data_IF_015395837036
#
_entry.id   IF_015395837036
#
_cell.length_a   1.000
_cell.length_b   1.000
_cell.length_c   1.000
_cell.angle_alpha   90.00
_cell.angle_beta   90.00
_cell.angle_gamma   90.00
#
_symmetry.space_group_name_H-M   'P 1'
#
loop_
_entity.id
_entity.type
_entity.pdbx_description
1 polymer ?
#
# COMPACT_ATOMS: atom_id res chain seq x y z
N UNK A 1 23.52 89.01 7.44
CA UNK A 1 25.15 88.73 8.58
C UNK A 1 25.32 87.14 9.41
N UNK A 2 26.63 86.48 8.73
CA UNK A 2 27.09 85.84 9.86
C UNK A 2 26.39 84.54 10.10
N UNK A 3 26.98 83.79 8.79
CA UNK A 3 28.16 82.38 9.01
C UNK A 3 27.69 81.54 10.52
N UNK A 4 27.51 80.22 10.26
CA UNK A 4 28.55 79.15 10.16
C UNK A 4 27.91 77.67 10.33
N UNK A 5 28.81 77.16 9.28
CA UNK A 5 29.11 75.98 9.04
C UNK A 5 29.05 75.06 9.96
N UNK A 6 28.91 73.60 9.87
CA UNK A 6 29.88 72.26 9.95
C UNK A 6 29.08 71.13 10.14
N UNK A 7 29.09 70.59 9.03
CA UNK A 7 30.04 68.93 9.11
C UNK A 7 28.72 67.95 9.55
N UNK A 8 28.76 67.08 8.50
CA UNK A 8 28.74 65.61 7.94
C UNK A 8 29.25 64.76 9.03
N UNK A 9 28.72 63.93 9.68
CA UNK A 9 29.54 62.28 9.69
C UNK A 9 28.85 61.50 9.26
N UNK A 10 28.75 60.82 7.77
CA UNK A 10 27.93 59.88 7.61
C UNK A 10 28.69 58.50 8.60
N UNK A 11 27.55 57.97 8.48
CA UNK A 11 27.71 56.68 9.61
C UNK A 11 26.93 55.69 8.26
N UNK A 12 28.12 54.81 7.70
CA UNK A 12 27.47 54.06 7.03
C UNK A 12 27.31 52.71 8.15
N UNK A 13 25.65 51.94 8.30
CA UNK A 13 25.28 51.29 9.08
C UNK A 13 25.46 50.44 7.78
N UNK A 14 25.72 49.26 7.75
CA UNK A 14 26.09 48.06 6.77
C UNK A 14 24.74 47.06 7.98
N UNK A 15 24.00 46.49 7.12
CA UNK A 15 22.92 46.52 7.03
C UNK A 15 22.97 44.67 6.30
N UNK A 16 23.98 43.68 6.72
CA UNK A 16 24.55 42.32 7.32
C UNK A 16 22.72 41.78 7.33
N UNK A 17 22.10 41.65 5.81
CA UNK A 17 21.19 40.67 5.15
C UNK A 17 21.50 39.28 5.51
N UNK A 18 21.83 38.97 7.19
CA UNK A 18 22.09 37.20 6.74
C UNK A 18 20.88 36.42 6.45
N UNK A 19 20.89 35.95 5.28
CA UNK A 19 20.51 35.38 4.26
C UNK A 19 20.39 33.88 5.31
N UNK A 20 19.50 33.78 5.98
CA UNK A 20 19.41 32.09 6.78
C UNK A 20 19.32 31.57 5.38
N UNK A 21 19.91 30.59 5.55
CA UNK A 21 19.65 29.26 4.27
C UNK A 21 19.02 28.65 5.13
N UNK A 22 18.06 28.59 5.27
CA UNK A 22 17.18 27.39 5.82
C UNK A 22 17.32 26.05 5.27
N UNK A 23 17.81 24.95 6.05
CA UNK A 23 18.04 23.78 4.74
C UNK A 23 16.50 23.19 4.84
N UNK A 24 15.95 23.51 3.86
CA UNK A 24 15.04 22.81 3.14
C UNK A 24 14.94 21.57 3.17
N UNK A 25 14.46 20.55 4.07
CA UNK A 25 14.52 19.33 4.31
C UNK A 25 13.77 19.06 3.45
N UNK A 26 14.05 18.21 2.01
CA UNK A 26 13.57 18.03 0.85
C UNK A 26 12.94 16.44 1.72
N UNK A 27 11.96 16.59 2.08
CA UNK A 27 11.56 15.36 2.45
C UNK A 27 10.98 14.78 0.72
N UNK A 28 11.79 13.94 0.37
CA UNK A 28 11.83 13.36 -1.05
C UNK A 28 10.11 12.14 -0.69
N UNK A 29 9.68 12.88 -1.70
CA UNK A 29 8.10 12.52 -2.64
C UNK A 29 8.50 11.64 -2.98
N UNK A 30 7.87 10.42 -2.75
CA UNK A 30 7.31 9.25 -3.38
C UNK A 30 7.63 9.42 -4.67
N UNK A 31 8.54 8.87 -5.44
CA UNK A 31 8.82 8.78 -7.05
C UNK A 31 7.98 7.85 -7.69
N UNK A 32 7.09 8.27 -8.33
CA UNK A 32 6.34 7.89 -9.19
C UNK A 32 6.68 6.71 -10.07
N UNK A 33 7.84 7.26 -11.00
CA UNK A 33 8.61 5.79 -11.97
C UNK A 33 9.05 4.66 -11.04
N UNK A 34 9.82 5.55 -9.66
CA UNK A 34 10.17 3.88 -8.84
C UNK A 34 8.83 3.22 -8.40
N UNK A 35 7.48 3.26 -8.27
CA UNK A 35 6.17 2.86 -7.81
C UNK A 35 6.01 2.02 -9.21
N UNK A 36 6.02 2.60 -10.08
CA UNK A 36 5.42 2.17 -11.50
C UNK A 36 6.42 0.65 -11.72
N UNK A 37 7.60 0.99 -11.49
CA UNK A 37 8.46 -0.43 -11.72
C UNK A 37 8.18 -1.33 -10.50
N UNK A 38 8.05 -1.02 -9.49
CA UNK A 38 7.43 -1.84 -8.44
C UNK A 38 6.74 -2.66 -8.45
N UNK A 39 5.68 -1.63 -9.58
CA UNK A 39 3.78 -2.87 -9.85
C UNK A 39 4.63 -3.56 -10.76
N UNK A 40 5.73 -3.29 -12.06
CA UNK A 40 5.83 -4.16 -13.12
C UNK A 40 6.22 -5.03 -12.62
N UNK A 41 7.40 -5.31 -11.95
CA UNK A 41 8.10 -6.28 -11.33
C UNK A 41 7.32 -6.95 -10.16
N UNK A 42 6.46 -6.76 -9.72
CA UNK A 42 5.88 -7.65 -8.92
C UNK A 42 4.65 -8.66 -9.76
N UNK A 43 4.09 -7.60 -11.06
CA UNK A 43 3.52 -8.60 -11.73
C UNK A 43 4.45 -9.41 -12.10
N UNK A 44 5.43 -9.65 -12.69
CA UNK A 44 6.37 -10.48 -13.25
C UNK A 44 6.82 -11.85 -12.35
N UNK A 45 6.95 -11.34 -11.19
CA UNK A 45 7.07 -12.53 -10.15
C UNK A 45 5.60 -12.97 -9.83
N UNK A 46 4.92 -12.41 -9.69
CA UNK A 46 3.55 -13.32 -9.58
C UNK A 46 3.48 -14.04 -10.53
N UNK A 47 3.51 -13.95 -12.24
CA UNK A 47 3.30 -14.72 -13.10
C UNK A 47 4.28 -15.99 -13.26
N UNK A 48 5.86 -16.01 -12.77
CA UNK A 48 6.59 -16.67 -12.23
C UNK A 48 6.40 -17.62 -11.46
N UNK A 49 5.33 -17.54 -10.08
CA UNK A 49 5.32 -17.94 -9.47
C UNK A 49 4.14 -18.55 -9.31
N UNK A 50 3.01 -18.13 -10.52
CA UNK A 50 1.78 -19.12 -10.74
C UNK A 50 2.35 -20.13 -12.27
N UNK A 51 3.33 -19.46 -13.01
CA UNK A 51 3.87 -20.52 -13.94
C UNK A 51 4.49 -21.41 -13.31
N UNK A 52 4.84 -21.72 -12.07
CA UNK A 52 5.96 -23.11 -12.01
C UNK A 52 5.31 -24.28 -12.53
N UNK A 53 6.33 -24.80 -13.43
CA UNK A 53 6.10 -26.37 -13.77
C UNK A 53 6.09 -27.03 -12.67
N UNK A 54 5.16 -27.92 -12.66
CA UNK A 54 5.02 -28.85 -11.62
C UNK A 54 5.19 -28.67 -10.49
N UNK A 55 4.31 -27.47 -10.08
CA UNK A 55 4.12 -26.94 -8.25
C UNK A 55 2.75 -27.40 -8.23
N UNK A 56 2.99 -27.77 -6.58
CA UNK A 56 1.62 -28.22 -5.70
C UNK A 56 0.81 -27.23 -5.93
N UNK A 57 -0.58 -27.03 -4.72
CA UNK A 57 -0.96 -26.12 -4.97
C UNK A 57 -0.44 -25.59 -3.39
N UNK A 58 -0.08 -26.67 -2.47
CA UNK A 58 0.55 -25.94 -1.59
C UNK A 58 2.30 -25.00 -1.77
N UNK A 59 2.91 -25.24 -2.93
CA UNK A 59 3.90 -24.73 -2.94
C UNK A 59 3.49 -23.12 -3.89
N UNK A 60 2.24 -23.31 -4.62
CA UNK A 60 1.81 -21.72 -4.96
C UNK A 60 1.20 -21.19 -4.06
N UNK A 61 0.61 -22.05 -3.25
CA UNK A 61 0.11 -20.90 -1.72
C UNK A 61 1.14 -20.05 -0.67
N UNK A 62 2.40 -21.13 -0.44
CA UNK A 62 3.53 -20.65 0.21
C UNK A 62 4.24 -19.67 -0.38
N UNK A 63 4.42 -19.75 -2.46
CA UNK A 63 5.29 -18.58 -2.90
C UNK A 63 4.42 -17.24 -2.75
N UNK A 64 2.74 -17.32 -2.72
CA UNK A 64 1.95 -16.38 -2.79
C UNK A 64 2.40 -15.79 -1.41
N UNK A 65 2.71 -16.74 -0.30
CA UNK A 65 2.53 -15.61 1.42
C UNK A 65 3.64 -15.21 1.43
N UNK A 66 4.86 -15.57 0.41
CA UNK A 66 6.13 -14.71 0.26
C UNK A 66 5.71 -13.65 -0.40
N UNK A 67 5.62 -13.64 -1.82
CA UNK A 67 4.55 -12.32 -2.40
C UNK A 67 4.13 -11.40 -1.76
N UNK A 68 3.36 -11.89 -0.70
CA UNK A 68 2.51 -10.99 -0.22
C UNK A 68 3.55 -10.52 0.99
N UNK A 69 4.44 -10.92 1.68
CA UNK A 69 4.89 -10.16 3.03
C UNK A 69 5.94 -9.24 2.49
N UNK A 70 6.24 -9.71 1.58
CA UNK A 70 7.31 -8.75 0.64
C UNK A 70 7.05 -7.64 -0.15
N UNK A 71 5.70 -7.62 -0.46
CA UNK A 71 5.58 -6.74 -1.23
C UNK A 71 4.26 -5.89 -0.76
N UNK A 72 3.24 -6.42 0.45
CA UNK A 72 2.13 -5.89 1.46
C UNK A 72 2.46 -5.99 2.38
N UNK A 73 1.80 -4.38 3.11
CA UNK A 73 2.03 -4.01 4.14
C UNK A 73 0.85 -4.38 4.89
N UNK A 74 0.71 -6.19 4.89
CA UNK A 74 -0.30 -6.78 5.45
C UNK A 74 -1.14 -6.73 6.51
N UNK A 75 -0.05 -6.36 7.79
CA UNK A 75 -0.16 -6.06 9.03
C UNK A 75 -0.90 -4.97 9.27
N UNK A 76 -0.96 -3.92 8.18
CA UNK A 76 -1.64 -2.73 8.54
C UNK A 76 -2.80 -3.08 7.44
N UNK A 77 -2.91 -3.38 6.61
CA UNK A 77 -4.25 -3.51 5.67
C UNK A 77 -5.17 -4.62 6.64
N UNK A 78 -4.47 -5.40 7.19
CA UNK A 78 -5.53 -6.35 8.60
C UNK A 78 -6.29 -5.66 9.61
N UNK A 79 -5.40 -4.69 10.18
CA UNK A 79 -5.70 -3.39 11.36
C UNK A 79 -6.78 -2.58 10.09
N UNK A 80 -6.60 -2.37 9.41
CA UNK A 80 -7.29 -1.29 8.81
C UNK A 80 -8.34 -2.14 8.33
N UNK A 81 -8.81 -3.29 8.20
CA UNK A 81 -10.18 -4.13 7.66
C UNK A 81 -10.71 -4.67 8.79
N UNK A 82 -10.19 -5.14 10.12
CA UNK A 82 -10.65 -5.53 11.31
C UNK A 82 -11.19 -3.50 11.84
N UNK A 83 -10.89 -2.76 11.37
CA UNK A 83 -11.07 -1.68 11.67
C UNK A 83 -11.39 -1.17 13.33
N UNK A 84 -12.42 -0.56 13.84
CA UNK A 84 -12.34 -0.38 15.30
C UNK A 84 -12.58 -1.17 16.00
N UNK A 85 -12.62 -2.77 15.77
CA UNK A 85 -13.03 -4.10 16.50
C UNK A 85 -11.68 -4.27 16.86
N UNK A 86 -9.94 -4.13 16.35
CA UNK A 86 -8.75 -4.27 17.05
C UNK A 86 -9.03 -4.02 18.30
N UNK A 87 -9.40 -2.63 18.50
CA UNK A 87 -9.13 -1.75 19.80
C UNK A 87 -9.97 -2.86 20.97
N UNK A 88 -11.06 -3.81 20.73
CA UNK A 88 -11.35 -4.70 21.46
C UNK A 88 -10.90 -5.91 21.36
N UNK A 89 -9.89 -6.34 20.42
CA UNK A 89 -9.65 -7.56 20.66
C UNK A 89 -8.44 -7.57 21.50
N UNK A 90 -8.49 -9.03 22.51
CA UNK A 90 -7.07 -9.56 23.52
C UNK A 90 -6.20 -9.30 22.19
N UNK A 91 -4.99 -9.77 23.55
CA UNK A 91 -3.35 -9.86 22.75
C UNK A 91 -3.76 -10.97 21.55
N UNK A 92 -4.13 -12.10 21.98
CA UNK A 92 -3.87 -13.59 21.52
C UNK A 92 -5.01 -13.35 20.81
N UNK A 93 -6.27 -13.00 20.69
CA UNK A 93 -7.16 -12.72 19.38
C UNK A 93 -6.81 -11.79 18.27
N UNK A 94 -5.15 -11.04 18.44
CA UNK A 94 -5.06 -9.87 17.62
C UNK A 94 -3.85 -10.66 16.51
N UNK A 95 -3.03 -11.74 17.77
CA UNK A 95 -1.90 -12.66 16.71
C UNK A 95 -2.86 -13.51 16.14
N UNK A 96 -3.63 -14.05 16.50
CA UNK A 96 -4.32 -15.31 15.63
C UNK A 96 -5.22 -14.54 14.75
N UNK A 97 -5.50 -13.23 14.60
CA UNK A 97 -6.54 -12.47 13.27
C UNK A 97 -5.34 -12.47 12.09
N UNK A 98 -4.00 -11.81 12.78
CA UNK A 98 -3.49 -11.55 12.07
C UNK A 98 -2.49 -12.88 11.19
N UNK A 99 -2.87 -13.92 11.75
CA UNK A 99 -1.92 -15.15 10.98
C UNK A 99 -3.14 -15.75 10.00
N UNK A 100 -4.50 -15.69 10.47
CA UNK A 100 -5.82 -15.87 9.70
C UNK A 100 -5.97 -15.32 8.76
N UNK A 101 -5.60 -13.53 8.89
CA UNK A 101 -5.35 -12.89 7.82
C UNK A 101 -5.03 -13.52 6.57
N UNK A 102 -3.49 -13.47 6.88
CA UNK A 102 -2.63 -13.85 5.92
C UNK A 102 -3.07 -14.88 4.96
N UNK A 103 -3.18 -16.09 6.13
CA UNK A 103 -3.73 -17.69 5.39
C UNK A 103 -4.82 -17.28 4.46
N UNK A 104 -5.89 -16.23 4.75
CA UNK A 104 -7.01 -16.03 4.12
C UNK A 104 -6.93 -15.71 2.75
N UNK A 105 -5.46 -14.58 2.47
CA UNK A 105 -5.06 -13.60 1.70
C UNK A 105 -4.34 -15.00 0.67
N UNK A 106 -3.51 -15.58 1.11
CA UNK A 106 -3.01 -16.73 0.22
C UNK A 106 -3.80 -17.53 -0.32
N UNK A 107 -5.02 -18.64 0.57
CA UNK A 107 -5.50 -19.37 0.02
C UNK A 107 -6.85 -18.99 -1.59
N UNK A 108 -7.19 -17.74 -0.79
CA UNK A 108 -7.82 -16.87 -1.69
C UNK A 108 -7.58 -16.52 -3.15
N UNK A 109 -6.12 -15.97 -2.89
CA UNK A 109 -5.48 -15.06 -4.46
C UNK A 109 -4.90 -16.83 -5.07
N UNK A 110 -4.09 -17.82 -4.68
CA UNK A 110 -3.42 -18.50 -4.82
C UNK A 110 -4.43 -19.55 -5.54
N UNK A 111 -5.58 -19.70 -5.60
CA UNK A 111 -6.57 -20.47 -6.38
C UNK A 111 -7.04 -19.38 -7.04
N UNK A 112 -7.09 -18.40 -7.19
CA UNK A 112 -7.44 -17.65 -8.21
C UNK A 112 -6.70 -17.31 -9.44
N UNK A 113 -5.18 -17.44 -9.39
CA UNK A 113 -4.01 -17.64 -9.77
C UNK A 113 -3.87 -18.92 -10.96
N UNK A 114 -4.64 -20.08 -10.26
CA UNK A 114 -4.46 -20.86 -10.81
C UNK A 114 -5.64 -21.13 -11.99
N UNK A 115 -6.36 -19.96 -12.16
CA UNK A 115 -6.83 -19.55 -13.38
C UNK A 115 -6.27 -18.77 -14.88
N UNK A 116 -4.79 -18.40 -14.11
CA UNK A 116 -4.29 -17.63 -15.42
C UNK A 116 -4.43 -18.20 -16.43
N UNK A 117 -4.55 -17.21 -17.63
CA UNK A 117 -4.82 -17.72 -18.83
C UNK A 117 -4.40 -16.82 -19.87
N UNK A 118 -2.61 -16.20 -19.39
CA UNK A 118 -1.76 -15.04 -20.04
C UNK A 118 -2.52 -13.96 -20.30
N UNK A 119 -2.93 -13.30 -19.05
CA UNK A 119 -3.38 -12.32 -19.13
C UNK A 119 -2.20 -11.14 -18.70
N UNK A 120 -1.83 -9.91 -19.03
CA UNK A 120 -0.52 -9.01 -19.17
C UNK A 120 -1.23 -7.51 -18.20
N UNK A 121 0.09 -7.38 -16.87
CA UNK A 121 -0.47 -5.86 -16.35
C UNK A 121 0.39 -4.65 -17.30
N UNK A 122 -0.49 -3.84 -18.01
CA UNK A 122 0.18 -2.79 -18.42
C UNK A 122 -0.16 -1.87 -17.83
N UNK A 123 1.10 -1.44 -16.65
CA UNK A 123 1.22 0.02 -15.99
C UNK A 123 1.14 1.55 -17.09
N UNK A 124 0.12 1.72 -16.88
CA UNK A 124 0.19 3.50 -17.81
C UNK A 124 0.59 4.08 -17.20
N UNK A 125 0.51 4.57 -15.54
CA UNK A 125 1.14 6.09 -14.93
C UNK A 125 0.73 5.66 -13.63
N UNK A 126 1.77 6.90 -13.07
CA UNK A 126 1.17 6.93 -11.53
C UNK A 126 0.56 8.52 -11.15
N UNK A 127 -0.07 8.66 -9.88
CA UNK A 127 -0.35 9.65 -9.20
C UNK A 127 0.22 10.07 -7.95
N UNK A 128 1.01 10.46 -7.40
CA UNK A 128 1.25 11.21 -6.04
C UNK A 128 -0.05 11.45 -5.08
N UNK A 129 0.06 10.71 -3.98
CA UNK A 129 -1.10 11.27 -3.50
C UNK A 129 -0.96 12.03 -1.98
N UNK A 130 0.19 11.61 -1.44
CA UNK A 130 0.80 12.24 -0.39
C UNK A 130 2.36 12.61 -0.34
N UNK A 131 3.48 12.64 0.70
CA UNK A 131 4.72 12.44 0.48
C UNK A 131 5.13 11.11 0.62
N UNK A 132 4.28 9.96 1.18
CA UNK A 132 4.60 8.62 1.18
C UNK A 132 3.76 8.36 0.56
N UNK A 133 2.86 7.88 -0.58
CA UNK A 133 1.97 7.34 -0.88
C UNK A 133 1.55 7.69 -2.27
N UNK A 134 1.64 6.66 -3.28
CA UNK A 134 1.10 7.01 -4.73
C UNK A 134 0.46 5.98 -5.39
N UNK A 135 -0.79 6.20 -6.14
CA UNK A 135 -1.12 5.26 -7.16
C UNK A 135 -0.32 5.17 -8.00
N UNK A 136 -0.41 4.24 -8.28
CA UNK A 136 -0.19 3.18 -9.70
C UNK A 136 -1.46 2.91 -10.32
N UNK A 137 -1.58 3.48 -11.60
CA UNK A 137 -2.41 2.99 -12.01
C UNK A 137 -2.42 2.00 -13.38
N UNK A 138 -2.98 0.80 -13.74
CA UNK A 138 -2.35 -0.26 -14.78
C UNK A 138 -4.20 -0.93 -15.19
N UNK A 139 -3.70 -1.57 -15.82
CA UNK A 139 -4.73 -2.43 -16.54
C UNK A 139 -4.56 -3.91 -16.90
N UNK A 140 -5.51 -4.66 -16.75
CA UNK A 140 -4.69 -6.05 -16.71
C UNK A 140 -5.78 -6.30 -18.64
N UNK A 141 -4.87 -6.75 -19.62
CA UNK A 141 -5.22 -6.92 -20.56
C UNK A 141 -5.12 -8.41 -21.14
N UNK A 142 -6.45 -8.94 -21.63
CA UNK A 142 -6.11 -10.23 -21.90
C UNK A 142 -7.13 -10.50 -23.68
N UNK A 143 -6.65 -11.12 -24.32
CA UNK A 143 -7.02 -10.97 -25.70
C UNK A 143 -8.55 -11.64 -25.67
N UNK A 144 -9.23 -10.60 -26.66
CA UNK A 144 -10.60 -10.89 -26.52
C UNK A 144 -11.81 -10.46 -25.41
N UNK A 145 -10.93 -9.63 -24.13
CA UNK A 145 -11.68 -8.65 -23.41
C UNK A 145 -11.57 -7.85 -23.16
N UNK A 146 -12.54 -7.15 -22.49
CA UNK A 146 -12.36 -5.45 -21.78
C UNK A 146 -10.94 -5.50 -20.98
N UNK A 147 -10.01 -4.74 -21.15
CA UNK A 147 -9.40 -4.38 -20.21
C UNK A 147 -9.86 -4.27 -18.75
N UNK A 148 -9.35 -4.43 -17.72
CA UNK A 148 -9.88 -4.16 -15.92
C UNK A 148 -8.53 -3.27 -15.57
N UNK A 149 -9.06 -2.25 -15.33
CA UNK A 149 -8.92 -1.12 -14.44
C UNK A 149 -8.32 -1.15 -13.15
N UNK A 150 -7.09 -1.74 -13.23
CA UNK A 150 -6.33 -1.87 -11.57
C UNK A 150 -5.77 -0.83 -10.91
N UNK A 151 -5.82 -0.47 -9.67
CA UNK A 151 -5.22 0.79 -9.22
C UNK A 151 -4.39 0.49 -7.90
N UNK A 152 -2.80 0.90 -7.76
CA UNK A 152 -2.47 -0.15 -6.49
C UNK A 152 -1.79 1.70 -5.44
N UNK A 153 -2.30 1.12 -4.37
CA UNK A 153 -2.20 2.21 -3.14
C UNK A 153 -0.81 1.65 -2.68
N UNK A 154 0.00 2.41 -3.44
CA UNK A 154 1.55 1.94 -3.09
C UNK A 154 2.11 2.96 -2.00
N UNK A 155 2.86 2.47 -0.78
CA UNK A 155 3.28 3.42 0.21
C UNK A 155 5.14 3.33 0.65
N UNK A 156 5.63 4.29 0.34
CA UNK A 156 7.30 4.37 0.65
C UNK A 156 7.41 5.06 1.61
N UNK A 157 8.67 5.32 2.79
CA UNK A 157 9.16 5.94 3.51
C UNK A 157 10.58 6.71 3.24
N UNK A 158 11.29 6.01 1.96
CA UNK A 158 12.51 5.98 1.65
C UNK A 158 12.97 6.32 0.25
N UNK A 159 11.82 5.63 -0.28
CA UNK A 159 11.98 5.57 -2.25
C UNK A 159 12.48 4.72 -2.65
N UNK A 160 13.12 3.59 -1.45
CA UNK A 160 13.29 2.62 -1.62
C UNK A 160 12.52 1.18 -1.77
N UNK A 161 12.21 1.11 -0.33
CA UNK A 161 11.05 0.49 0.13
C UNK A 161 9.72 0.37 -0.41
N UNK A 162 8.98 -0.23 -0.73
CA UNK A 162 7.86 0.27 -1.40
C UNK A 162 6.61 -0.94 -1.26
N UNK A 163 5.69 -0.95 -0.40
CA UNK A 163 4.75 -1.93 0.47
C UNK A 163 3.12 -1.48 -0.17
N UNK A 164 2.06 -2.21 -1.26
CA UNK A 164 0.75 -2.06 -1.54
C UNK A 164 0.11 -2.07 -0.03
N UNK A 165 -0.77 -0.61 0.39
CA UNK A 165 -1.79 -0.88 1.24
C UNK A 165 -3.02 -0.89 0.73
N UNK A 166 -3.34 -0.73 -0.23
CA UNK A 166 -4.92 -0.98 -0.84
C UNK A 166 -4.75 -1.40 -2.53
N UNK A 167 -5.57 -2.25 -2.79
CA UNK A 167 -5.60 -2.27 -4.11
C UNK A 167 -7.17 -1.84 -4.94
N UNK A 168 -7.64 -1.23 -6.07
CA UNK A 168 -9.01 -1.38 -6.20
C UNK A 168 -8.76 -1.48 -7.59
N UNK A 169 -10.22 -2.49 -7.89
CA UNK A 169 -10.24 -3.19 -9.06
C UNK A 169 -11.55 -2.21 -9.69
N UNK A 170 -11.44 -1.88 -10.81
CA UNK A 170 -12.48 -1.12 -11.74
C UNK A 170 -13.36 0.26 -10.29
N UNK A 171 -12.22 0.65 -9.29
CA UNK A 171 -12.47 1.59 -8.72
C UNK A 171 -12.92 1.16 -7.60
N UNK A 172 -13.26 -0.36 -7.05
CA UNK A 172 -13.99 -0.57 -5.86
C UNK A 172 -12.81 -1.12 -4.93
N UNK A 173 -12.52 -0.87 -3.95
CA UNK A 173 -11.37 -0.89 -2.75
C UNK A 173 -11.47 -1.96 -2.49
N UNK A 174 -10.58 -3.54 -2.54
CA UNK A 174 -10.75 -4.67 -1.86
C UNK A 174 -10.32 -4.23 -0.61
N UNK A 175 -9.17 -3.41 0.18
CA UNK A 175 -9.54 -3.25 1.90
C UNK A 175 -10.83 -2.78 2.07
N UNK A 176 -11.43 -1.93 1.65
CA UNK A 176 -12.97 -1.40 2.06
C UNK A 176 -14.10 -2.51 1.63
N UNK A 177 -14.12 -3.22 0.85
CA UNK A 177 -14.79 -4.39 0.74
C UNK A 177 -14.71 -5.16 1.61
N UNK A 178 -13.66 -5.55 1.96
CA UNK A 178 -12.99 -6.66 2.99
C UNK A 178 -13.42 -6.02 4.54
N UNK A 179 -13.20 -5.10 5.26
CA UNK A 179 -13.76 -4.04 5.62
C UNK A 179 -15.02 -4.03 6.03
N UNK A 180 -15.99 -3.64 5.25
CA UNK A 180 -17.20 -4.07 5.28
C UNK A 180 -17.80 -5.36 5.72
N UNK A 181 -17.42 -6.33 4.66
CA UNK A 181 -17.70 -7.67 5.43
C UNK A 181 -17.51 -8.57 6.60
N UNK A 182 -16.41 -7.91 7.18
CA UNK A 182 -15.10 -8.25 8.48
C UNK A 182 -16.65 -7.75 9.73
N UNK A 183 -16.92 -6.42 9.43
CA UNK A 183 -17.57 -5.86 10.28
C UNK A 183 -18.98 -5.96 10.43
N UNK A 184 -19.35 -6.60 8.97
CA UNK A 184 -20.78 -7.54 9.23
C UNK A 184 -21.00 -9.02 9.73
N UNK A 185 -19.79 -9.49 9.82
CA UNK A 185 -19.43 -10.93 10.58
C UNK A 185 -19.31 -10.58 11.87
N UNK A 186 -18.82 -9.61 12.35
CA UNK A 186 -18.61 -9.19 13.53
C UNK A 186 -20.02 -8.75 14.28
N UNK A 187 -20.87 -8.00 13.70
CA UNK A 187 -22.20 -7.37 13.98
C UNK A 187 -22.92 -9.05 14.45
N UNK A 188 -23.32 -9.86 13.15
CA UNK A 188 -24.05 -11.02 13.50
C UNK A 188 -23.81 -11.91 14.43
N UNK A 189 -22.14 -11.85 14.81
CA UNK A 189 -21.86 -12.91 15.60
C UNK A 189 -21.91 -11.72 17.30
N UNK A 190 -22.83 -11.05 17.90
CA UNK A 190 -23.17 -9.86 19.04
C UNK A 190 -22.01 -8.88 19.20
N UNK A 191 -21.24 -8.39 18.51
CA UNK A 191 -20.13 -7.51 18.24
C UNK A 191 -18.94 -8.04 19.05
N UNK A 192 -18.77 -9.64 18.58
CA UNK A 192 -17.46 -10.15 19.13
C UNK A 192 -16.23 -10.58 18.54
N UNK A 193 -15.18 -10.42 18.45
CA UNK A 193 -14.16 -10.28 17.60
C UNK A 193 -13.38 -11.96 17.22
N UNK A 194 -14.40 -12.82 18.11
CA UNK A 194 -14.16 -14.28 18.03
C UNK A 194 -15.04 -14.79 16.95
N UNK A 195 -16.46 -14.20 16.85
CA UNK A 195 -17.21 -14.41 15.55
C UNK A 195 -16.55 -14.29 14.38
N UNK A 196 -15.92 -13.56 14.17
CA UNK A 196 -15.32 -13.09 12.99
C UNK A 196 -13.59 -14.99 13.03
N UNK A 197 -13.23 -14.82 14.10
CA UNK A 197 -11.92 -15.70 14.26
C UNK A 197 -12.33 -16.82 14.24
N UNK A 198 -13.63 -17.43 14.15
CA UNK A 198 -14.04 -18.39 13.81
C UNK A 198 -14.60 -18.91 12.23
N UNK A 199 -15.00 -17.73 11.40
CA UNK A 199 -15.12 -17.55 10.59
C UNK A 199 -14.08 -17.58 9.41
N UNK A 200 -12.97 -16.99 10.01
CA UNK A 200 -11.62 -17.10 9.35
C UNK A 200 -10.81 -18.70 9.28
N UNK A 201 -10.96 -19.29 10.43
CA UNK A 201 -10.73 -20.80 10.93
C UNK A 201 -11.19 -21.53 9.77
N UNK A 202 -12.63 -21.19 9.46
CA UNK A 202 -13.24 -22.15 8.50
C UNK A 202 -12.79 -22.18 7.00
N UNK A 203 -12.57 -20.67 6.96
CA UNK A 203 -11.94 -20.40 5.29
C UNK A 203 -10.95 -20.85 4.68
N UNK A 204 -9.87 -20.89 6.12
CA UNK A 204 -8.21 -21.27 5.83
C UNK A 204 -8.10 -23.31 6.16
N UNK A 205 -9.27 -23.66 6.40
CA UNK A 205 -9.16 -25.00 6.56
C UNK A 205 -9.66 -25.72 5.37
#
# INVERSE_FOLDING_TARGET
MMFTRRFYLIGILGLFIAMALQPSSSRAEVSGDKAEAFIAGLADQAIDAMTMPNASQSDRIESFKLLLNENFAVKTIARYVIGRHWKKATKSQKEEYLNLFQELLAVTYANRFSEYAGENLNVVKSSVSSAKDTVVHSQIVREGTQPVSVNWHVRSSDNVTFKIIDIKVEGVSLGQTQKSEFSSVIRQNGGKVEGLLAVLRERVS
#
